data_IF_844347621500
#
_entry.id   IF_844347621500
#
_cell.length_a   1.000
_cell.length_b   1.000
_cell.length_c   1.000
_cell.angle_alpha   90.00
_cell.angle_beta   90.00
_cell.angle_gamma   90.00
#
_symmetry.space_group_name_H-M   'P 1'
#
loop_
_entity.id
_entity.type
_entity.pdbx_description
1 polymer ?
#
# COMPACT_ATOMS: atom_id res chain seq x y z
N UNK A 1 23.06 5.21 -39.72
CA UNK A 1 23.63 5.11 -38.64
C UNK A 1 23.63 4.07 -37.97
N UNK A 2 24.37 3.20 -37.31
CA UNK A 2 24.39 2.20 -37.05
C UNK A 2 23.76 1.54 -35.57
N UNK A 3 23.43 0.53 -35.53
CA UNK A 3 22.80 -0.20 -34.36
C UNK A 3 23.76 -0.80 -33.29
N UNK A 4 25.03 -0.58 -33.45
CA UNK A 4 26.07 -0.86 -32.36
C UNK A 4 26.13 0.23 -31.49
N UNK A 5 25.80 1.50 -31.80
CA UNK A 5 25.82 3.08 -30.74
C UNK A 5 24.67 2.57 -29.14
N UNK A 6 23.82 2.00 -29.46
CA UNK A 6 22.46 1.43 -28.42
C UNK A 6 23.12 0.68 -27.31
N UNK A 7 24.58 -0.20 -27.52
CA UNK A 7 24.72 -1.26 -26.46
C UNK A 7 25.86 -0.65 -25.43
N UNK A 8 26.58 0.33 -25.70
CA UNK A 8 27.76 1.11 -25.23
C UNK A 8 27.06 1.85 -23.94
N UNK A 9 25.92 2.50 -23.94
CA UNK A 9 25.57 2.88 -23.06
C UNK A 9 24.66 2.65 -22.15
N UNK A 10 24.46 1.17 -21.92
CA UNK A 10 23.93 0.41 -21.21
C UNK A 10 25.11 0.09 -20.14
N UNK A 11 26.12 -0.21 -20.65
CA UNK A 11 27.26 -0.87 -19.98
C UNK A 11 28.06 -0.11 -19.18
N UNK A 12 27.76 1.45 -19.03
CA UNK A 12 28.36 2.51 -17.99
C UNK A 12 27.37 3.18 -16.65
N UNK A 13 26.12 2.46 -16.53
CA UNK A 13 25.40 2.61 -15.67
C UNK A 13 25.50 1.49 -14.36
N UNK A 14 26.65 0.23 -14.70
CA UNK A 14 26.35 -0.31 -13.86
C UNK A 14 27.37 -0.97 -12.76
N UNK A 15 28.81 0.07 -13.40
CA UNK A 15 30.14 0.57 -12.63
C UNK A 15 30.14 1.48 -11.40
N UNK A 16 28.32 2.02 -11.31
CA UNK A 16 28.39 3.65 -9.88
C UNK A 16 27.92 3.05 -9.07
N UNK A 17 27.33 1.83 -9.08
CA UNK A 17 26.94 1.35 -7.43
C UNK A 17 27.84 0.61 -6.56
N UNK A 18 29.07 0.12 -6.82
CA UNK A 18 30.06 -0.76 -5.75
C UNK A 18 31.05 0.15 -4.80
N UNK A 19 30.91 1.34 -5.20
CA UNK A 19 32.05 2.21 -4.40
C UNK A 19 31.53 2.56 -2.55
N UNK A 20 29.98 3.06 -3.01
CA UNK A 20 29.44 3.82 -1.70
C UNK A 20 29.34 3.05 -0.03
N UNK A 21 28.34 1.16 -0.81
CA UNK A 21 28.77 0.43 -0.05
C UNK A 21 29.76 0.11 0.93
N UNK A 22 31.07 -0.17 0.01
CA UNK A 22 32.30 -0.47 0.43
C UNK A 22 32.88 0.35 1.61
N UNK A 23 32.25 1.63 1.63
CA UNK A 23 32.87 2.62 3.08
C UNK A 23 32.07 2.68 4.05
N UNK A 24 30.85 1.82 4.46
CA UNK A 24 30.43 2.06 5.37
C UNK A 24 30.20 0.72 6.42
N UNK A 25 31.10 -0.37 5.29
CA UNK A 25 31.48 -1.96 6.18
C UNK A 25 32.52 -2.25 6.85
N UNK A 26 33.51 -1.20 7.06
CA UNK A 26 34.69 -1.21 7.58
C UNK A 26 34.75 -0.48 8.72
N UNK A 27 34.28 -0.93 9.81
CA UNK A 27 34.45 -1.00 11.08
C UNK A 27 33.60 -1.48 11.97
N UNK A 28 33.29 -2.94 11.98
CA UNK A 28 32.37 -3.39 13.18
C UNK A 28 33.68 -5.14 13.79
N UNK A 29 33.93 -5.01 14.91
CA UNK A 29 34.28 -5.97 15.33
C UNK A 29 33.77 -7.10 15.96
N UNK A 30 33.57 -8.18 15.31
CA UNK A 30 32.65 -9.57 15.64
C UNK A 30 33.81 -9.89 16.53
N UNK A 31 32.83 -10.24 17.81
CA UNK A 31 33.34 -11.09 19.24
C UNK A 31 32.78 -12.12 19.06
N UNK A 32 33.39 -13.28 18.50
CA UNK A 32 33.51 -14.91 18.42
C UNK A 32 32.40 -15.11 19.48
N UNK A 33 30.68 -15.75 19.12
CA UNK A 33 30.05 -16.53 20.21
C UNK A 33 30.33 -17.95 20.24
N UNK A 34 30.42 -18.59 20.77
CA UNK A 34 30.68 -20.20 20.89
C UNK A 34 29.26 -20.83 21.13
N UNK A 35 28.94 -21.56 20.36
CA UNK A 35 27.93 -22.27 20.61
C UNK A 35 28.07 -23.98 21.03
N UNK A 36 27.71 -24.31 22.35
CA UNK A 36 27.71 -24.82 23.16
C UNK A 36 26.27 -25.84 22.96
N UNK A 37 26.50 -26.43 21.77
CA UNK A 37 25.18 -28.16 21.64
C UNK A 37 25.33 -28.95 22.69
N UNK A 38 23.54 -29.42 22.80
CA UNK A 38 23.62 -30.31 23.23
C UNK A 38 22.90 -31.28 22.28
N UNK A 39 22.90 -32.50 21.91
CA UNK A 39 22.51 -33.48 20.83
C UNK A 39 21.95 -34.95 21.94
N UNK A 40 21.79 -35.72 21.12
CA UNK A 40 20.56 -37.13 21.23
C UNK A 40 19.23 -36.76 21.70
N UNK A 41 18.03 -37.44 21.32
CA UNK A 41 17.98 -38.61 20.52
C UNK A 41 16.86 -38.95 20.58
N UNK A 42 15.47 -39.66 19.26
CA UNK A 42 15.93 -40.65 18.56
C UNK A 42 14.94 -40.25 17.79
N UNK A 43 14.91 -40.34 16.35
CA UNK A 43 15.26 -41.39 14.90
C UNK A 43 13.91 -42.52 15.15
N UNK A 44 13.62 -42.37 13.62
CA UNK A 44 12.95 -43.38 12.93
C UNK A 44 11.02 -42.94 12.93
N UNK A 45 10.04 -43.21 11.77
CA UNK A 45 10.05 -44.47 11.44
C UNK A 45 10.18 -44.00 10.15
N UNK A 46 10.51 -44.98 8.55
CA UNK A 46 10.24 -44.63 7.34
C UNK A 46 9.51 -45.38 6.66
N UNK A 47 9.21 -45.22 5.28
CA UNK A 47 8.48 -46.13 4.27
C UNK A 47 6.63 -46.02 4.12
N UNK A 48 6.22 -45.61 3.07
CA UNK A 48 5.69 -46.64 1.76
C UNK A 48 5.65 -45.71 0.89
N UNK A 49 5.38 -45.97 -0.28
CA UNK A 49 4.82 -45.16 -1.85
C UNK A 49 4.23 -46.43 -2.80
N UNK A 50 3.59 -45.78 -3.51
CA UNK A 50 3.14 -46.30 -5.11
C UNK A 50 3.15 -45.64 -5.80
N UNK A 51 3.36 -46.08 -7.52
CA UNK A 51 2.42 -45.30 -8.22
C UNK A 51 2.09 -46.33 -9.28
N UNK A 52 1.15 -45.96 -10.30
CA UNK A 52 0.43 -45.31 -11.07
C UNK A 52 -0.78 -46.26 -11.37
N UNK A 53 -1.97 -45.75 -11.76
CA UNK A 53 -2.96 -46.27 -12.40
C UNK A 53 -3.66 -45.63 -13.81
N UNK A 54 -3.40 -45.72 -15.08
CA UNK A 54 -4.49 -45.21 -16.02
C UNK A 54 -5.91 -45.94 -16.01
N UNK A 55 -7.11 -44.86 -16.65
CA UNK A 55 -8.23 -44.97 -16.49
C UNK A 55 -9.05 -43.69 -17.42
N UNK A 56 -9.67 -44.27 -18.82
CA UNK A 56 -10.03 -43.05 -19.52
C UNK A 56 -11.56 -43.40 -19.21
N UNK A 57 -12.24 -42.75 -20.96
CA UNK A 57 -13.99 -42.60 -21.47
C UNK A 57 -14.50 -41.99 -20.06
N UNK A 58 -15.36 -40.61 -20.67
CA UNK A 58 -16.14 -40.20 -22.09
C UNK A 58 -15.92 -39.15 -22.25
N UNK A 59 -16.51 -38.80 -23.40
CA UNK A 59 -16.60 -37.26 -23.62
C UNK A 59 -18.22 -36.96 -22.92
N UNK A 60 -18.65 -35.86 -23.03
CA UNK A 60 -19.88 -35.60 -23.68
C UNK A 60 -19.94 -33.92 -23.82
N UNK A 61 -21.08 -33.25 -24.61
CA UNK A 61 -20.84 -32.14 -25.35
C UNK A 61 -22.14 -31.03 -24.82
N UNK A 62 -21.85 -29.56 -25.08
CA UNK A 62 -22.98 -28.37 -24.53
C UNK A 62 -22.44 -27.22 -25.39
N UNK A 63 -22.56 -27.23 -26.40
CA UNK A 63 -22.11 -25.96 -26.72
C UNK A 63 -23.81 -25.11 -27.53
N UNK A 64 -24.16 -24.41 -26.95
CA UNK A 64 -25.37 -23.57 -27.51
C UNK A 64 -25.72 -22.10 -27.51
N UNK A 65 -25.45 -21.41 -28.62
CA UNK A 65 -26.08 -20.04 -29.01
C UNK A 65 -25.50 -19.17 -29.99
N UNK A 66 -26.02 -19.51 -30.98
CA UNK A 66 -26.62 -18.04 -32.31
C UNK A 66 -27.61 -18.50 -32.62
N UNK A 67 -28.54 -17.30 -32.72
CA UNK A 67 -28.97 -16.98 -33.81
C UNK A 67 -29.66 -15.34 -33.66
N UNK A 68 -29.62 -14.13 -34.60
CA UNK A 68 -30.63 -13.18 -33.96
C UNK A 68 -32.23 -13.46 -35.28
N UNK A 69 -33.15 -12.53 -34.98
CA UNK A 69 -33.80 -11.62 -35.83
C UNK A 69 -35.01 -10.98 -34.96
N UNK A 70 -35.04 -9.99 -35.95
CA UNK A 70 -35.99 -8.75 -35.67
C UNK A 70 -37.03 -8.71 -35.90
N UNK A 71 -38.48 -8.68 -35.19
CA UNK A 71 -39.52 -7.50 -35.48
C UNK A 71 -40.54 -6.85 -35.18
N UNK A 72 -40.79 -5.09 -35.19
CA UNK A 72 -41.73 -5.03 -35.24
C UNK A 72 -43.23 -4.53 -34.16
N UNK A 73 -43.59 -4.42 -33.47
CA UNK A 73 -45.16 -3.38 -33.87
C UNK A 73 -44.96 -2.04 -32.96
N UNK A 74 -46.08 -1.37 -33.25
CA UNK A 74 -46.38 0.32 -32.64
C UNK A 74 -47.76 0.36 -31.79
N UNK A 75 -47.01 1.01 -30.68
CA UNK A 75 -48.51 1.79 -30.49
C UNK A 75 -47.82 3.15 -30.05
N UNK A 76 -49.00 4.01 -29.74
CA UNK A 76 -48.59 5.59 -29.62
C UNK A 76 -49.71 6.20 -28.97
N UNK A 77 -49.20 7.29 -27.61
CA UNK A 77 -49.49 7.97 -26.96
C UNK A 77 -49.31 9.03 -27.35
N UNK A 78 -49.94 10.30 -27.03
CA UNK A 78 -49.55 11.81 -27.12
C UNK A 78 -49.41 12.26 -26.04
N UNK A 79 -49.10 13.82 -26.05
CA UNK A 79 -50.10 14.69 -25.44
C UNK A 79 -49.70 14.56 -23.68
N UNK A 80 -48.84 14.81 -23.05
CA UNK A 80 -49.03 16.00 -21.76
C UNK A 80 -47.34 16.78 -21.59
N UNK A 81 -47.24 17.99 -21.85
CA UNK A 81 -46.50 18.48 -20.80
C UNK A 81 -46.12 19.22 -20.03
N UNK A 82 -47.18 19.49 -19.25
CA UNK A 82 -47.65 20.29 -18.10
C UNK A 82 -46.27 20.14 -17.04
N UNK A 83 -46.44 21.74 -16.35
CA UNK A 83 -45.30 21.95 -16.22
C UNK A 83 -44.86 21.62 -14.21
N UNK A 84 -43.34 20.87 -13.87
CA UNK A 84 -43.28 20.88 -12.38
C UNK A 84 -43.27 22.43 -11.80
N UNK A 85 -43.99 22.01 -10.12
CA UNK A 85 -43.87 23.28 -9.25
C UNK A 85 -42.86 23.51 -8.62
N UNK A 86 -42.50 24.48 -8.70
CA UNK A 86 -40.98 25.13 -8.04
C UNK A 86 -40.97 25.03 -6.60
N UNK A 87 -40.59 23.90 -5.98
CA UNK A 87 -40.58 24.02 -4.38
C UNK A 87 -39.43 25.00 -4.03
N UNK A 88 -40.27 25.86 -3.23
CA UNK A 88 -39.73 26.88 -2.32
C UNK A 88 -38.55 26.16 -1.43
N UNK A 89 -36.98 26.00 -1.37
CA UNK A 89 -36.50 25.29 -0.14
C UNK A 89 -36.12 26.12 0.90
N UNK A 90 -37.12 26.58 1.74
CA UNK A 90 -37.08 26.71 3.16
C UNK A 90 -37.45 25.75 3.64
N UNK A 91 -36.51 26.00 5.19
CA UNK A 91 -36.92 25.20 6.29
C UNK A 91 -36.86 23.52 6.04
N UNK A 92 -35.55 23.34 5.89
CA UNK A 92 -35.10 21.80 6.17
C UNK A 92 -33.79 22.20 6.95
N UNK A 93 -34.17 22.19 8.91
CA UNK A 93 -33.15 22.47 9.57
C UNK A 93 -33.43 21.39 10.56
N UNK A 94 -32.93 20.16 9.72
CA UNK A 94 -32.30 19.17 10.64
C UNK A 94 -31.42 18.38 9.46
N UNK A 95 -30.04 19.07 9.15
CA UNK A 95 -28.99 18.13 8.62
C UNK A 95 -28.78 17.76 10.13
N UNK A 96 -28.30 16.53 10.46
CA UNK A 96 -28.07 15.65 11.81
C UNK A 96 -26.26 16.16 11.56
N UNK A 97 -26.40 16.43 13.09
CA UNK A 97 -24.89 17.20 13.32
C UNK A 97 -24.09 15.76 13.36
N UNK A 98 -22.63 15.70 12.41
CA UNK A 98 -22.00 14.51 12.60
C UNK A 98 -21.91 13.61 14.09
N UNK A 99 -22.09 12.81 14.36
CA UNK A 99 -22.10 12.43 15.87
C UNK A 99 -20.81 11.86 15.82
N UNK A 100 -19.18 12.39 16.44
CA UNK A 100 -18.45 12.36 17.31
C UNK A 100 -18.42 11.40 18.01
N UNK A 101 -18.46 10.16 17.42
CA UNK A 101 -18.49 8.97 18.86
C UNK A 101 -16.81 8.37 18.45
N UNK A 102 -16.10 9.47 19.73
CA UNK A 102 -14.73 8.74 19.82
C UNK A 102 -14.57 7.36 20.39
N UNK A 103 -14.62 6.70 19.36
CA UNK A 103 -14.04 5.28 19.85
C UNK A 103 -12.60 5.56 19.54
N UNK A 104 -11.71 5.27 20.35
CA UNK A 104 -10.22 5.32 20.51
C UNK A 104 -9.96 4.20 19.53
N UNK A 105 -9.28 5.15 18.72
CA UNK A 105 -8.61 4.09 17.43
C UNK A 105 -7.70 3.24 18.04
N UNK A 106 -8.31 1.69 17.15
CA UNK A 106 -7.43 0.58 17.40
C UNK A 106 -6.36 0.16 16.02
N UNK A 107 -5.46 0.61 16.80
CA UNK A 107 -4.30 0.05 16.28
C UNK A 107 -3.66 -0.96 16.63
N UNK A 108 -2.86 -1.75 15.57
CA UNK A 108 -2.48 -3.15 16.08
C UNK A 108 -0.89 -2.75 15.97
N UNK A 109 -0.42 -3.00 17.10
CA UNK A 109 1.23 -2.87 16.80
C UNK A 109 1.88 -3.72 16.42
N UNK A 110 2.32 -3.90 15.41
CA UNK A 110 3.80 -4.96 14.76
C UNK A 110 5.15 -3.89 14.33
N UNK A 111 5.36 -3.49 15.43
CA UNK A 111 6.71 -2.52 15.53
C UNK A 111 8.00 -3.55 14.97
N UNK A 112 8.66 -2.97 14.20
CA UNK A 112 9.79 -3.73 12.93
C UNK A 112 10.61 -3.41 13.93
N UNK A 113 11.85 -3.95 13.56
CA UNK A 113 13.53 -3.89 14.10
C UNK A 113 14.77 -3.40 13.23
N UNK A 114 14.08 -3.12 12.05
CA UNK A 114 14.96 -2.69 10.74
C UNK A 114 14.02 -1.36 9.97
N UNK A 115 14.65 -0.83 9.10
CA UNK A 115 14.13 -0.17 7.71
C UNK A 115 13.41 1.29 8.35
N UNK A 116 14.25 1.61 9.50
CA UNK A 116 13.71 3.01 10.24
C UNK A 116 15.10 3.87 11.17
N UNK A 117 15.46 4.67 11.18
CA UNK A 117 16.53 5.40 12.17
C UNK A 117 15.51 5.87 13.16
N UNK A 118 16.19 5.51 14.59
CA UNK A 118 15.84 6.22 16.05
C UNK A 118 15.94 7.75 15.89
N UNK A 119 14.94 8.29 16.48
CA UNK A 119 15.05 9.76 16.66
C UNK A 119 14.21 10.17 18.15
N UNK A 120 14.76 11.12 18.79
CA UNK A 120 14.12 11.53 20.16
C UNK A 120 13.64 13.18 20.08
N UNK A 121 13.94 13.44 18.84
CA UNK A 121 13.69 14.80 19.01
C UNK A 121 13.76 15.22 17.09
N UNK A 122 12.19 15.62 16.72
CA UNK A 122 11.75 15.32 15.21
C UNK A 122 10.63 15.92 14.76
N UNK A 123 10.64 17.02 14.61
CA UNK A 123 9.17 18.10 14.40
C UNK A 123 8.53 17.33 12.68
N UNK A 124 7.32 16.73 13.26
CA UNK A 124 6.42 16.11 12.47
C UNK A 124 5.61 17.15 11.79
N UNK A 125 5.67 17.24 10.37
CA UNK A 125 4.68 18.39 9.96
C UNK A 125 3.53 18.02 8.95
N UNK A 126 4.57 16.76 8.07
CA UNK A 126 4.07 15.84 6.43
C UNK A 126 3.74 15.17 6.80
N UNK A 127 2.46 14.41 5.76
CA UNK A 127 1.98 12.89 5.88
C UNK A 127 2.18 12.78 4.90
N UNK A 128 2.50 11.25 4.08
CA UNK A 128 2.77 11.32 3.33
C UNK A 128 1.55 9.77 2.25
N UNK A 129 1.53 9.90 1.73
CA UNK A 129 0.05 8.49 1.50
C UNK A 129 0.57 8.04 0.03
N UNK A 130 1.16 6.47 0.43
CA UNK A 130 1.27 5.29 -0.46
C UNK A 130 0.24 4.09 -0.47
N UNK A 131 1.11 3.63 -1.96
CA UNK A 131 0.34 2.00 -1.86
C UNK A 131 1.12 0.92 -2.15
N UNK A 132 0.75 -0.29 -1.17
CA UNK A 132 1.58 -1.65 -1.75
C UNK A 132 0.48 -2.66 -1.67
N UNK A 133 1.30 -3.46 -2.73
CA UNK A 133 0.86 -4.82 -2.53
C UNK A 133 1.91 -6.03 -2.09
N UNK A 134 1.66 -7.05 -1.78
CA UNK A 134 2.21 -8.32 -1.34
C UNK A 134 2.18 -8.77 -3.00
N UNK A 135 3.64 -8.57 -3.65
CA UNK A 135 4.49 -8.91 -4.67
C UNK A 135 5.14 -10.17 -5.12
N UNK A 136 5.32 -10.72 -4.06
CA UNK A 136 6.17 -12.13 -3.92
C UNK A 136 5.17 -13.24 -3.62
N UNK A 137 4.58 -13.17 -2.40
CA UNK A 137 3.31 -14.19 -2.15
C UNK A 137 2.05 -14.11 -3.24
N UNK A 138 1.10 -15.23 -2.77
CA UNK A 138 0.06 -15.67 -3.39
C UNK A 138 -1.01 -14.41 -3.03
N UNK A 139 -1.33 -14.03 -1.96
CA UNK A 139 -2.21 -13.17 -1.44
C UNK A 139 -2.18 -11.52 -2.00
N UNK A 140 -2.01 -10.96 -2.50
CA UNK A 140 -1.99 -9.43 -3.10
C UNK A 140 -2.03 -8.64 -1.56
N UNK A 141 -3.09 -9.18 -0.91
CA UNK A 141 -3.34 -7.98 0.14
C UNK A 141 -3.19 -8.83 1.61
N UNK A 142 -1.93 -9.54 1.30
CA UNK A 142 -1.54 -9.91 2.33
C UNK A 142 -0.62 -9.27 3.28
N UNK A 143 -1.37 -8.43 4.26
CA UNK A 143 -0.60 -7.29 5.36
C UNK A 143 1.02 -8.34 5.72
N UNK A 144 0.95 -9.09 6.28
CA UNK A 144 2.39 -9.90 6.62
C UNK A 144 3.59 -10.11 5.49
N UNK A 145 2.96 -10.68 3.97
CA UNK A 145 4.13 -10.41 3.03
C UNK A 145 4.42 -8.93 2.78
N UNK A 146 3.58 -8.33 2.61
CA UNK A 146 4.02 -6.79 2.50
C UNK A 146 5.23 -6.24 3.62
N UNK A 147 4.96 -6.30 5.10
CA UNK A 147 5.62 -6.47 6.23
C UNK A 147 7.14 -7.03 5.59
N UNK A 148 7.13 -8.12 5.76
CA UNK A 148 8.53 -9.40 5.27
C UNK A 148 9.02 -8.26 3.81
N UNK A 149 8.38 -8.18 3.30
CA UNK A 149 9.21 -7.07 1.76
C UNK A 149 10.12 -6.16 2.30
N UNK A 150 9.11 -5.52 3.06
CA UNK A 150 9.56 -3.89 3.51
C UNK A 150 11.13 -4.77 4.59
N UNK A 151 11.04 -5.77 5.53
CA UNK A 151 11.80 -5.84 5.94
C UNK A 151 13.27 -6.52 4.99
N UNK A 152 12.75 -7.16 3.69
CA UNK A 152 13.71 -8.12 2.87
C UNK A 152 14.28 -6.35 2.31
N UNK A 153 13.87 -5.42 1.86
CA UNK A 153 14.33 -4.04 0.74
C UNK A 153 14.60 -3.27 2.08
N UNK A 154 14.88 -3.60 3.64
CA UNK A 154 15.40 -2.78 4.34
C UNK A 154 14.59 -1.59 4.50
N UNK A 155 13.00 -0.92 4.24
CA UNK A 155 12.30 0.33 4.10
C UNK A 155 11.10 -0.24 5.12
N UNK A 156 10.68 1.02 5.04
CA UNK A 156 9.20 0.73 6.26
C UNK A 156 8.41 2.18 6.17
N UNK A 157 7.57 1.88 6.41
CA UNK A 157 6.03 2.81 6.92
C UNK A 157 5.76 3.19 8.15
N UNK A 158 5.27 4.02 8.65
CA UNK A 158 4.90 4.26 10.30
C UNK A 158 3.89 3.35 10.18
N UNK A 159 2.72 3.50 9.61
CA UNK A 159 1.82 2.89 9.51
C UNK A 159 0.94 1.89 8.04
N UNK A 160 0.43 0.92 8.14
CA UNK A 160 -0.11 0.07 7.26
C UNK A 160 -1.41 -0.03 7.50
N UNK A 161 -2.13 0.24 6.29
CA UNK A 161 -3.83 0.07 6.54
C UNK A 161 -4.03 -0.71 5.91
N UNK A 162 -4.71 -2.52 6.40
CA UNK A 162 -5.14 -3.44 5.53
C UNK A 162 -6.60 -3.35 4.47
N UNK A 163 -6.89 -3.73 3.69
CA UNK A 163 -8.64 -3.48 3.22
C UNK A 163 -9.76 -3.67 3.86
N UNK A 164 -9.51 -4.00 4.70
CA UNK A 164 -10.93 -4.46 5.85
C UNK A 164 -10.79 -3.57 6.69
N UNK A 165 -9.57 -2.03 6.28
CA UNK A 165 -9.57 -0.96 7.52
C UNK A 165 -8.76 -1.09 8.77
N UNK A 166 -7.83 -2.46 9.45
CA UNK A 166 -7.53 -2.70 10.24
C UNK A 166 -6.15 -1.74 10.33
N UNK A 167 -5.57 -0.55 11.03
CA UNK A 167 -4.43 0.22 10.93
C UNK A 167 -3.34 -0.73 11.80
N UNK A 168 -2.17 -1.16 11.45
CA UNK A 168 -0.89 -1.81 12.26
C UNK A 168 -0.07 -0.10 11.96
N UNK A 169 0.65 -0.13 12.98
CA UNK A 169 1.79 0.86 13.99
C UNK A 169 3.03 -0.35 13.28
N UNK A 170 3.97 0.28 12.24
CA UNK A 170 4.99 -0.46 12.00
C UNK A 170 6.11 0.48 12.61
N UNK A 171 6.31 1.63 12.95
CA UNK A 171 7.48 2.25 13.29
C UNK A 171 6.79 3.35 13.90
N UNK A 172 7.51 3.61 15.52
CA UNK A 172 6.86 4.35 16.53
C UNK A 172 7.75 5.92 15.49
N UNK A 173 6.21 6.61 15.73
CA UNK A 173 6.35 7.95 14.94
C UNK A 173 7.38 9.26 15.46
N UNK A 174 7.96 9.28 16.34
CA UNK A 174 9.10 9.46 16.66
C UNK A 174 10.33 9.25 16.02
N UNK A 175 10.19 8.05 15.61
CA UNK A 175 11.48 7.51 14.75
C UNK A 175 11.62 7.51 12.82
N UNK A 176 12.20 7.84 12.43
CA UNK A 176 11.79 7.87 10.94
C UNK A 176 12.31 7.30 10.23
N UNK A 177 10.49 6.15 9.80
CA UNK A 177 10.66 5.38 8.93
C UNK A 177 11.24 5.52 7.15
N UNK A 178 11.61 4.84 6.83
CA UNK A 178 12.43 4.99 5.26
C UNK A 178 11.42 4.79 4.26
N UNK A 179 10.45 5.86 4.08
CA UNK A 179 9.22 5.40 3.21
C UNK A 179 9.66 6.52 1.82
N UNK A 180 9.75 7.74 1.89
CA UNK A 180 9.76 8.80 0.87
C UNK A 180 11.06 8.38 -0.08
N UNK A 181 12.13 7.78 0.18
CA UNK A 181 13.44 8.10 -0.57
C UNK A 181 13.96 9.39 -1.31
N UNK A 182 14.72 9.50 -1.98
CA UNK A 182 14.77 10.50 -2.66
C UNK A 182 13.06 11.71 -3.51
N UNK A 183 13.21 12.59 -2.46
CA UNK A 183 11.72 13.36 -2.41
C UNK A 183 12.12 15.08 -2.21
N UNK A 184 11.34 15.40 -2.31
CA UNK A 184 10.80 17.02 -1.94
C UNK A 184 9.28 17.21 -1.64
N UNK A 185 8.76 18.35 -1.00
CA UNK A 185 7.54 18.62 -0.24
C UNK A 185 7.56 20.28 -0.98
N UNK A 186 6.49 20.66 -1.30
CA UNK A 186 6.11 22.04 -1.84
C UNK A 186 7.01 23.36 -1.44
N UNK A 187 7.30 23.61 0.04
CA UNK A 187 8.22 24.15 0.06
C UNK A 187 9.22 24.33 0.01
N UNK A 188 9.92 23.58 -0.51
CA UNK A 188 11.38 22.95 -1.54
C UNK A 188 12.05 21.84 -0.55
N UNK A 189 11.96 21.93 1.19
CA UNK A 189 12.09 20.98 1.65
C UNK A 189 12.71 19.47 1.16
N UNK A 190 13.91 18.74 0.91
CA UNK A 190 14.27 17.52 0.87
C UNK A 190 14.09 16.81 1.58
N UNK A 191 14.43 15.41 1.17
CA UNK A 191 14.73 14.49 1.87
C UNK A 191 13.54 14.05 3.31
N UNK A 192 12.23 13.93 2.68
CA UNK A 192 10.94 13.84 3.13
C UNK A 192 10.86 13.17 4.68
N UNK A 193 11.59 11.46 4.59
CA UNK A 193 11.57 10.91 5.85
C UNK A 193 12.06 11.38 6.83
N UNK A 194 12.39 12.85 7.05
CA UNK A 194 13.23 12.96 8.22
C UNK A 194 11.89 14.11 9.19
N UNK A 195 10.69 14.50 8.32
CA UNK A 195 9.83 15.36 8.94
C UNK A 195 8.29 15.04 8.41
N UNK A 196 8.30 13.42 7.93
CA UNK A 196 6.92 13.13 7.70
C UNK A 196 6.32 11.38 8.31
N UNK A 197 4.91 11.14 8.36
CA UNK A 197 4.60 10.44 8.73
C UNK A 197 4.39 9.86 7.22
N UNK A 198 4.70 8.69 6.67
CA UNK A 198 4.18 7.72 5.60
C UNK A 198 3.35 6.44 6.70
N UNK A 199 2.24 6.15 5.25
CA UNK A 199 1.08 5.60 5.85
C UNK A 199 1.04 5.06 4.62
N UNK A 200 1.08 3.62 4.73
CA UNK A 200 0.77 2.43 3.39
C UNK A 200 -0.75 2.26 3.41
N UNK A 201 -1.32 1.74 2.31
CA UNK A 201 -2.49 1.71 2.15
C UNK A 201 -2.60 0.04 1.13
N UNK A 202 -2.96 -0.68 1.71
CA UNK A 202 -2.78 -2.09 0.62
C UNK A 202 -4.03 -1.75 -0.57
N UNK A 203 -3.07 -1.85 -1.22
CA UNK A 203 -4.03 -1.76 -2.83
C UNK A 203 -3.01 -2.30 -3.97
N UNK A 204 -3.44 -2.75 -4.93
CA UNK A 204 -2.72 -2.86 -6.19
C UNK A 204 -2.87 -1.66 -7.19
N UNK A 205 -2.31 -1.37 -8.53
CA UNK A 205 -2.63 -0.71 -9.21
C UNK A 205 -4.00 -0.47 -10.24
N UNK A 206 -4.92 -1.12 -9.84
CA UNK A 206 -5.89 -1.82 -10.32
C UNK A 206 -7.21 -1.63 -9.54
N UNK A 207 -6.82 -2.13 -8.52
CA UNK A 207 -7.88 -2.36 -7.35
C UNK A 207 -8.59 -0.60 -6.87
N UNK A 208 -9.62 -0.72 -6.98
CA UNK A 208 -9.86 0.46 -6.13
C UNK A 208 -9.94 0.35 -4.27
N UNK A 209 -9.48 1.92 -3.91
CA UNK A 209 -9.29 1.85 -2.62
C UNK A 209 -10.89 1.91 -1.35
N UNK A 210 -11.05 0.57 -0.36
CA UNK A 210 -12.23 0.55 0.24
C UNK A 210 -12.51 1.61 0.98
N UNK A 211 -13.93 1.54 1.68
CA UNK A 211 -14.47 2.20 2.05
C UNK A 211 -13.97 2.52 3.62
N UNK A 212 -13.89 1.35 3.88
CA UNK A 212 -13.34 1.18 5.37
C UNK A 212 -11.45 1.51 5.52
N UNK A 213 -10.86 1.51 4.26
CA UNK A 213 -9.40 2.59 4.12
C UNK A 213 -9.76 3.76 4.50
N UNK A 214 -10.46 4.35 3.50
CA UNK A 214 -10.89 5.56 3.78
C UNK A 214 -11.62 6.01 5.20
N UNK A 215 -12.02 5.35 5.66
CA UNK A 215 -12.95 6.07 7.33
C UNK A 215 -11.66 5.65 8.31
N UNK A 216 -10.98 4.47 8.20
CA UNK A 216 -9.24 4.47 8.62
C UNK A 216 -8.51 5.43 8.66
N UNK A 217 -8.27 5.87 7.75
CA UNK A 217 -7.16 6.60 7.21
C UNK A 217 -7.54 8.12 7.63
N UNK A 218 -9.09 8.85 7.30
CA UNK A 218 -9.50 9.96 8.29
C UNK A 218 -9.66 9.86 9.62
N UNK A 219 -9.78 8.77 10.21
CA UNK A 219 -9.53 8.91 11.53
C UNK A 219 -7.81 8.68 12.26
N UNK A 220 -7.12 8.33 11.22
CA UNK A 220 -5.64 8.72 11.77
C UNK A 220 -5.01 9.48 11.58
N UNK A 221 -5.33 10.41 10.30
CA UNK A 221 -5.02 11.64 9.77
C UNK A 221 -5.91 12.54 11.16
N UNK A 222 -6.52 12.81 11.32
CA UNK A 222 -7.26 13.31 12.41
C UNK A 222 -6.72 13.05 13.91
N UNK A 223 -6.71 11.87 14.21
CA UNK A 223 -5.58 11.99 15.59
C UNK A 223 -4.59 12.89 15.51
N UNK A 224 -3.59 12.01 14.02
CA UNK A 224 -2.21 12.72 14.17
C UNK A 224 -2.32 14.68 13.97
N UNK A 225 -3.29 14.95 13.29
CA UNK A 225 -3.90 16.57 13.64
C UNK A 225 -4.01 16.91 14.97
N UNK A 226 -4.27 16.36 15.28
CA UNK A 226 -4.65 16.77 16.95
C UNK A 226 -3.38 16.78 17.65
N UNK A 227 -2.46 16.04 17.22
CA UNK A 227 -0.99 15.65 18.00
C UNK A 227 0.12 16.50 17.12
N UNK A 228 0.12 16.59 16.16
CA UNK A 228 1.20 17.40 15.24
C UNK A 228 0.43 18.98 14.35
N UNK A 229 1.59 19.72 14.16
CA UNK A 229 0.94 20.67 13.29
C UNK A 229 0.95 20.39 11.57
N UNK A 230 0.45 19.24 11.31
CA UNK A 230 0.55 18.86 9.88
C UNK A 230 -0.05 20.27 8.87
N UNK A 231 0.92 20.68 7.94
CA UNK A 231 1.14 21.56 7.24
C UNK A 231 0.85 20.95 5.61
N UNK A 232 1.29 19.16 5.50
CA UNK A 232 1.00 18.82 4.56
C UNK A 232 1.03 17.40 4.66
N UNK A 233 -0.45 17.14 3.64
CA UNK A 233 -1.05 15.03 3.44
C UNK A 233 -0.88 15.21 1.97
N UNK A 234 0.13 14.48 1.44
CA UNK A 234 0.35 14.58 -0.18
C UNK A 234 0.43 13.24 -0.20
N UNK A 235 0.50 12.85 -1.27
CA UNK A 235 1.04 11.62 -2.56
C UNK A 235 2.84 11.23 -2.05
N UNK A 236 2.66 9.96 -2.67
CA UNK A 236 4.23 9.81 -3.17
C UNK A 236 4.85 10.65 -3.88
N UNK A 237 3.89 10.19 -5.42
CA UNK A 237 4.36 10.33 -6.37
C UNK A 237 4.05 11.99 -6.51
N UNK A 238 3.85 12.92 -5.90
CA UNK A 238 3.85 14.08 -5.61
C UNK A 238 4.93 14.94 -5.03
N UNK A 239 5.38 14.22 -3.78
CA UNK A 239 7.11 14.03 -3.44
C UNK A 239 8.08 13.28 -4.29
N UNK A 240 7.75 13.18 -4.90
CA UNK A 240 8.61 12.21 -6.20
C UNK A 240 8.29 12.00 -7.36
N UNK A 241 7.89 13.09 -7.87
CA UNK A 241 7.34 13.05 -9.40
C UNK A 241 8.24 12.13 -10.62
N UNK A 242 7.57 11.74 -11.30
CA UNK A 242 8.85 10.90 -12.44
C UNK A 242 9.21 9.26 -11.53
N UNK A 243 9.55 9.61 -10.37
CA UNK A 243 10.00 7.96 -9.85
C UNK A 243 8.66 7.54 -9.07
N UNK A 244 7.78 7.93 -8.42
CA UNK A 244 6.69 7.30 -7.84
C UNK A 244 5.45 7.64 -8.42
N UNK A 245 4.63 6.74 -8.73
CA UNK A 245 3.34 6.33 -9.23
C UNK A 245 2.09 6.52 -7.98
N UNK A 246 2.24 6.42 -6.71
CA UNK A 246 1.43 5.54 -5.87
C UNK A 246 1.09 7.05 -5.19
N UNK A 247 0.09 7.21 -4.25
CA UNK A 247 -1.00 6.27 -4.63
C UNK A 247 -2.07 5.91 -4.83
N UNK A 248 -2.15 4.34 -5.79
CA UNK A 248 -2.85 4.21 -6.54
C UNK A 248 -4.73 4.21 -6.73
N UNK A 249 -5.22 4.89 -7.34
CA UNK A 249 -6.92 4.85 -7.14
C UNK A 249 -7.41 5.38 -6.01
N UNK A 250 -6.47 6.39 -5.68
CA UNK A 250 -6.73 7.42 -4.85
C UNK A 250 -7.57 8.35 -4.94
N UNK A 251 -8.74 8.69 -3.91
CA UNK A 251 -9.46 10.24 -4.26
C UNK A 251 -9.31 10.77 -3.09
N UNK A 252 -8.57 12.11 -3.63
CA UNK A 252 -8.38 13.36 -2.76
C UNK A 252 -9.73 13.81 -1.75
N UNK A 253 -10.71 13.55 -2.86
CA UNK A 253 -12.16 14.39 -2.27
C UNK A 253 -12.99 13.59 -1.47
N UNK A 254 -12.40 11.98 -1.35
CA UNK A 254 -12.87 11.39 -0.34
C UNK A 254 -11.98 11.39 0.84
N UNK A 255 -10.77 11.97 1.16
CA UNK A 255 -10.38 13.14 2.24
C UNK A 255 -11.31 13.65 2.99
N UNK A 256 -11.80 14.03 4.06
CA UNK A 256 -12.30 14.85 4.80
C UNK A 256 -11.53 15.16 6.21
#
# INVERSE_FOLDING_TARGET
MNNKVKIIIAFVIVTGMTMVGWYFLRDSHVSKIEIVGDEQQLAQTAEKGVEPSQGSISDDNSSASRLNLENEATDSIDSDFEKEPIIKVDTIKDVAKPVASSSKLKIVHKLLNSGFQTSNDRKIDTIVIHSSYDALGDDQFSTEGIIQEYLAYGVSAHYLIGRDGTIYQLVQEKNIAYHAGVSSVPDGRTGVNAFSIGIELVNTKTDQMTTQQYVALQSLISDMKSRYEIKYVLGHNQIAPGRKDDPWNFVWNKLK
#
